data_IF_769720175462
#
_entry.id   IF_769720175462
#
_cell.length_a   1.000
_cell.length_b   1.000
_cell.length_c   1.000
_cell.angle_alpha   90.00
_cell.angle_beta   90.00
_cell.angle_gamma   90.00
#
_symmetry.space_group_name_H-M   'P 1'
#
loop_
_entity.id
_entity.type
_entity.pdbx_description
1 polymer ?
#
# COMPACT_ATOMS: atom_id res chain seq x y z
N UNK A 1 5.58 -21.09 -23.77
CA UNK A 1 6.28 -20.36 -22.39
C UNK A 1 6.80 -18.89 -23.31
N UNK A 2 6.22 -17.65 -22.33
CA UNK A 2 6.21 -16.32 -22.92
C UNK A 2 8.01 -15.89 -22.84
N UNK A 3 8.23 -15.74 -23.93
CA UNK A 3 9.44 -15.24 -24.14
C UNK A 3 10.24 -14.00 -22.65
N UNK A 4 11.05 -14.73 -22.19
CA UNK A 4 11.88 -13.54 -21.17
C UNK A 4 12.75 -12.72 -21.61
N UNK A 5 13.01 -12.49 -22.67
CA UNK A 5 14.10 -12.07 -23.56
C UNK A 5 14.33 -11.04 -23.26
N UNK A 6 13.36 -9.96 -22.50
CA UNK A 6 13.74 -8.55 -21.62
C UNK A 6 13.76 -8.28 -20.61
N UNK A 7 13.69 -9.66 -19.30
CA UNK A 7 13.99 -9.39 -18.25
C UNK A 7 15.09 -9.90 -17.38
N UNK A 8 15.60 -8.95 -16.91
CA UNK A 8 16.57 -8.85 -16.45
C UNK A 8 16.80 -8.88 -14.37
N UNK A 9 17.63 -10.18 -13.81
CA UNK A 9 17.34 -10.31 -12.49
C UNK A 9 17.15 -9.10 -11.73
N UNK A 10 16.25 -9.03 -11.20
CA UNK A 10 16.46 -7.70 -10.22
C UNK A 10 17.13 -7.72 -9.08
N UNK A 11 18.50 -7.81 -9.45
CA UNK A 11 19.62 -8.33 -8.41
C UNK A 11 20.24 -6.79 -7.67
N UNK A 12 20.76 -7.14 -6.58
CA UNK A 12 21.36 -5.75 -5.70
C UNK A 12 22.54 -5.38 -6.76
N UNK A 13 23.17 -6.18 -7.44
CA UNK A 13 24.23 -5.83 -8.48
C UNK A 13 23.37 -4.70 -9.86
N UNK A 14 22.31 -5.55 -10.29
CA UNK A 14 21.70 -4.79 -11.30
C UNK A 14 21.62 -3.24 -10.87
N UNK A 15 20.62 -3.59 -9.67
CA UNK A 15 19.78 -1.84 -9.14
C UNK A 15 21.24 -1.34 -8.87
N UNK A 16 22.28 -1.36 -8.80
CA UNK A 16 23.12 -1.08 -8.43
C UNK A 16 23.81 -0.14 -9.23
N UNK A 17 24.26 -0.48 -10.64
CA UNK A 17 24.32 -0.29 -11.81
C UNK A 17 22.96 0.93 -12.62
N UNK A 18 22.08 0.75 -11.86
CA UNK A 18 20.81 1.17 -12.39
C UNK A 18 20.83 2.92 -11.41
N UNK A 19 20.70 2.69 -10.35
CA UNK A 19 21.08 3.53 -9.10
C UNK A 19 22.77 4.66 -9.69
N UNK A 20 23.07 4.32 -10.24
CA UNK A 20 24.53 4.90 -10.75
C UNK A 20 23.90 5.57 -11.63
N UNK A 21 23.37 5.98 -12.46
CA UNK A 21 22.43 6.95 -13.46
C UNK A 21 21.31 7.91 -12.52
N UNK A 22 21.33 7.90 -11.17
CA UNK A 22 20.43 8.53 -10.38
C UNK A 22 20.92 8.93 -9.01
N UNK A 23 21.68 10.14 -9.25
CA UNK A 23 22.72 10.40 -8.06
C UNK A 23 21.71 11.94 -7.63
N UNK A 24 21.16 11.52 -5.95
CA UNK A 24 20.70 12.77 -5.41
C UNK A 24 21.98 13.33 -5.05
N UNK A 25 21.46 14.61 -5.35
CA UNK A 25 22.56 15.76 -4.62
C UNK A 25 22.38 15.95 -3.47
N UNK A 26 23.67 16.18 -2.94
CA UNK A 26 24.08 16.34 -1.20
C UNK A 26 22.49 17.84 -0.91
N UNK A 27 22.88 17.29 0.24
CA UNK A 27 22.05 18.23 1.26
C UNK A 27 22.54 19.26 1.14
N UNK A 28 21.63 20.49 1.54
CA UNK A 28 22.48 21.82 1.92
C UNK A 28 23.07 21.27 3.83
N UNK A 29 24.41 22.12 3.17
CA UNK A 29 25.31 22.22 4.76
C UNK A 29 24.20 22.63 5.86
N UNK A 30 23.51 23.89 5.45
CA UNK A 30 22.30 24.61 6.32
C UNK A 30 21.44 23.05 7.60
N UNK A 31 21.33 21.88 6.84
CA UNK A 31 20.81 20.98 6.99
C UNK A 31 21.65 20.39 8.49
N UNK A 32 22.95 20.38 8.51
CA UNK A 32 23.78 19.79 9.94
C UNK A 32 23.85 21.24 11.00
N UNK A 33 24.21 21.90 10.34
CA UNK A 33 24.22 23.12 11.61
C UNK A 33 23.01 23.50 12.14
N UNK A 34 21.76 23.30 11.57
CA UNK A 34 20.74 24.09 12.13
C UNK A 34 19.80 22.69 12.66
N UNK A 35 20.07 21.78 12.21
CA UNK A 35 19.75 20.23 13.23
C UNK A 35 20.49 20.40 14.76
N UNK A 36 22.04 20.91 14.44
CA UNK A 36 22.59 21.39 15.70
C UNK A 36 22.14 22.26 16.48
N UNK A 37 22.00 23.14 16.27
CA UNK A 37 21.15 25.02 16.63
C UNK A 37 19.50 24.34 17.68
N UNK A 38 19.14 23.96 16.66
CA UNK A 38 17.74 22.98 17.21
C UNK A 38 17.62 22.40 18.47
N UNK A 39 18.43 21.45 18.06
CA UNK A 39 18.86 20.46 19.01
C UNK A 39 19.66 21.50 20.33
N UNK A 40 20.40 22.22 20.11
CA UNK A 40 21.11 22.90 21.43
C UNK A 40 19.77 24.02 21.67
N UNK A 41 18.59 24.45 21.01
CA UNK A 41 17.55 25.11 21.90
C UNK A 41 16.69 24.30 22.23
N UNK A 42 16.61 22.89 22.00
CA UNK A 42 15.54 21.82 22.89
C UNK A 42 16.20 21.71 24.00
N UNK A 43 17.88 21.50 24.29
CA UNK A 43 18.35 21.20 25.59
C UNK A 43 18.31 22.55 26.29
N UNK A 44 17.95 23.86 26.07
CA UNK A 44 18.44 24.51 26.86
C UNK A 44 16.93 24.86 27.58
N UNK A 45 15.74 24.43 26.35
CA UNK A 45 14.53 24.25 26.83
C UNK A 45 14.29 23.49 28.21
N UNK A 46 14.71 21.91 28.14
CA UNK A 46 14.55 21.10 29.11
C UNK A 46 15.47 21.86 30.68
N UNK A 47 16.59 22.50 30.27
CA UNK A 47 17.43 22.61 31.42
C UNK A 47 16.96 23.83 32.60
N UNK A 48 15.81 25.06 31.51
CA UNK A 48 15.68 25.69 32.27
C UNK A 48 14.25 25.32 32.90
N UNK A 49 13.61 24.60 32.85
CA UNK A 49 12.45 23.88 32.80
C UNK A 49 11.81 22.96 33.42
N UNK A 50 12.06 21.96 34.22
CA UNK A 50 12.19 20.98 33.86
C UNK A 50 10.62 19.71 33.15
N UNK A 51 10.63 18.88 32.59
CA UNK A 51 9.77 18.52 32.11
C UNK A 51 9.06 17.75 33.19
N UNK A 52 7.72 17.35 33.34
CA UNK A 52 7.13 16.41 33.71
C UNK A 52 7.89 15.25 33.59
N UNK A 53 8.27 14.26 35.20
CA UNK A 53 9.27 13.14 34.27
C UNK A 53 8.90 12.14 33.78
N UNK A 54 7.85 12.03 33.13
CA UNK A 54 7.16 11.50 31.69
C UNK A 54 7.30 12.04 30.25
N UNK A 55 7.26 13.30 30.28
CA UNK A 55 7.63 13.99 29.49
C UNK A 55 9.27 14.08 28.97
N UNK A 56 9.60 14.35 29.74
CA UNK A 56 11.48 14.59 29.75
C UNK A 56 11.76 12.99 29.39
N UNK A 57 11.36 11.90 30.22
CA UNK A 57 11.80 10.47 29.41
C UNK A 57 11.18 9.97 27.53
N UNK A 58 10.06 10.63 27.47
CA UNK A 58 9.64 10.49 26.21
C UNK A 58 10.20 11.68 24.90
N UNK A 59 10.65 12.50 25.33
CA UNK A 59 12.10 13.67 24.39
C UNK A 59 12.90 12.56 24.49
N UNK A 60 13.66 12.22 25.82
CA UNK A 60 15.21 11.33 25.80
C UNK A 60 15.11 10.61 24.65
N UNK A 61 14.18 9.70 24.86
CA UNK A 61 13.85 8.25 24.50
C UNK A 61 13.73 8.77 22.52
N UNK A 62 12.81 9.82 22.29
CA UNK A 62 13.23 9.86 21.03
C UNK A 62 14.59 10.64 20.14
N UNK A 63 14.77 11.21 21.15
CA UNK A 63 16.04 11.48 20.65
C UNK A 63 17.21 10.63 20.41
N UNK A 64 17.40 9.82 21.23
CA UNK A 64 17.81 8.37 21.21
C UNK A 64 17.59 7.92 20.38
N UNK A 65 16.27 7.87 19.69
CA UNK A 65 15.90 6.66 18.59
C UNK A 65 16.44 7.19 17.39
N UNK A 66 17.33 5.86 16.63
CA UNK A 66 17.87 6.24 14.83
C UNK A 66 16.14 6.44 14.00
N UNK A 67 16.67 7.12 13.25
CA UNK A 67 15.57 7.18 11.90
C UNK A 67 15.35 5.59 11.38
N UNK A 68 14.09 5.25 11.20
CA UNK A 68 13.75 4.31 10.62
C UNK A 68 15.05 4.11 9.69
N UNK A 69 15.26 2.35 9.27
CA UNK A 69 16.15 2.80 8.19
C UNK A 69 15.48 2.03 6.85
N UNK A 70 13.89 1.56 6.41
CA UNK A 70 13.43 1.32 5.51
C UNK A 70 12.89 2.62 5.44
N UNK A 71 13.34 2.70 3.74
CA UNK A 71 12.86 3.81 3.41
C UNK A 71 11.08 4.38 3.10
N UNK A 72 10.37 3.55 3.47
CA UNK A 72 8.91 3.70 3.24
C UNK A 72 8.74 3.89 4.51
N UNK A 73 9.23 2.61 6.02
CA UNK A 73 9.12 3.50 7.16
C UNK A 73 9.43 4.79 7.77
N UNK A 74 10.52 5.35 6.97
CA UNK A 74 11.20 6.37 6.97
C UNK A 74 10.09 7.44 6.36
N UNK A 75 9.57 7.61 5.69
CA UNK A 75 8.27 8.32 4.66
C UNK A 75 7.51 8.61 5.42
N UNK A 76 6.96 6.99 6.28
CA UNK A 76 5.61 7.26 7.36
C UNK A 76 6.41 7.98 8.18
N UNK A 77 7.59 7.67 9.39
CA UNK A 77 8.08 8.90 10.10
C UNK A 77 8.28 9.95 9.70
N UNK A 78 8.23 10.47 8.33
CA UNK A 78 8.29 11.94 8.73
C UNK A 78 6.82 12.68 8.65
N UNK A 79 6.01 11.29 7.81
CA UNK A 79 4.65 11.92 8.05
C UNK A 79 4.30 12.14 8.81
N UNK A 80 4.00 11.38 10.06
CA UNK A 80 4.27 11.53 11.25
C UNK A 80 4.52 12.88 12.10
N UNK A 81 5.90 13.31 11.98
CA UNK A 81 6.37 14.50 12.72
C UNK A 81 5.55 15.52 12.01
N UNK A 82 5.51 15.96 10.82
CA UNK A 82 4.67 16.63 10.00
C UNK A 82 3.55 17.03 10.43
N UNK A 83 2.72 16.00 10.76
CA UNK A 83 1.37 16.05 11.34
C UNK A 83 1.24 16.19 12.50
N UNK A 84 2.02 15.52 13.24
CA UNK A 84 1.93 16.17 15.12
C UNK A 84 2.38 17.57 14.53
N UNK A 85 3.64 18.08 13.80
CA UNK A 85 3.67 19.40 13.82
C UNK A 85 2.16 20.74 13.88
N UNK A 86 1.58 20.11 12.18
CA UNK A 86 0.37 20.81 12.26
C UNK A 86 -0.62 20.91 13.14
N UNK A 87 -0.39 19.97 13.47
CA UNK A 87 -1.71 19.44 15.02
C UNK A 87 -0.76 20.31 16.17
N UNK A 88 -0.12 20.44 17.10
CA UNK A 88 0.88 21.42 17.62
C UNK A 88 0.94 23.06 16.83
N UNK A 89 0.48 23.41 15.47
CA UNK A 89 0.34 23.97 15.14
C UNK A 89 -0.87 24.70 15.37
N UNK A 90 -1.74 23.94 15.10
CA UNK A 90 -3.39 24.30 14.89
C UNK A 90 -3.52 25.38 16.17
N UNK A 91 -4.37 26.71 15.40
CA UNK A 91 -4.46 27.56 16.39
C UNK A 91 -5.20 27.69 17.91
N UNK A 92 -5.87 26.68 18.01
CA UNK A 92 -6.90 26.45 19.34
C UNK A 92 -5.72 25.66 20.44
N UNK A 93 -4.60 25.32 19.65
CA UNK A 93 -3.65 24.65 20.84
C UNK A 93 -2.79 25.58 21.27
N UNK A 94 -2.51 27.10 20.55
CA UNK A 94 -1.88 27.66 20.79
C UNK A 94 -1.56 28.36 22.42
N UNK A 95 -0.77 28.52 22.68
CA UNK A 95 -0.91 29.42 24.20
C UNK A 95 -1.70 30.33 24.47
N UNK A 96 -2.38 30.46 25.08
CA UNK A 96 -3.80 31.83 25.31
C UNK A 96 -3.23 33.27 24.88
N UNK A 97 -2.31 33.49 25.36
CA UNK A 97 -1.20 34.86 24.53
C UNK A 97 -1.24 34.74 23.22
N UNK A 98 -0.92 33.91 22.71
CA UNK A 98 -1.06 34.11 21.21
C UNK A 98 -2.02 34.09 20.47
N UNK A 99 -3.21 33.22 21.29
CA UNK A 99 -4.44 33.14 20.56
C UNK A 99 -5.20 34.45 20.36
N UNK A 100 -5.02 35.65 21.32
CA UNK A 100 -5.48 37.28 21.42
C UNK A 100 -4.23 37.81 21.63
N UNK A 101 -3.05 38.23 20.23
CA UNK A 101 -1.92 38.79 20.99
C UNK A 101 -2.47 40.16 21.48
N UNK A 102 -1.60 40.34 22.52
CA UNK A 102 -1.95 41.88 23.07
C UNK A 102 -0.48 42.69 22.96
N UNK A 103 0.39 41.98 22.43
CA UNK A 103 1.96 42.51 22.15
C UNK A 103 1.89 42.45 20.78
N UNK A 104 2.79 43.04 20.54
CA UNK A 104 3.42 43.40 18.62
C UNK A 104 4.48 42.48 18.52
N UNK A 105 5.20 41.52 19.66
CA UNK A 105 6.24 40.68 19.61
C UNK A 105 5.20 39.36 19.99
N UNK A 106 4.28 38.84 20.41
CA UNK A 106 2.88 38.19 20.55
C UNK A 106 2.36 38.15 18.75
N UNK A 107 1.95 39.81 18.38
CA UNK A 107 1.71 39.23 17.18
C UNK A 107 2.87 38.85 15.81
N UNK A 108 3.90 39.12 16.07
CA UNK A 108 4.85 38.76 15.34
C UNK A 108 5.01 37.17 15.27
N UNK A 109 5.10 36.59 16.48
CA UNK A 109 5.68 35.28 16.67
C UNK A 109 4.68 34.40 16.01
N UNK A 110 2.37 34.63 16.62
CA UNK A 110 1.82 34.36 15.64
C UNK A 110 1.74 34.03 14.22
N UNK A 111 2.12 35.29 14.06
CA UNK A 111 2.19 35.07 12.12
C UNK A 111 3.75 34.26 11.66
N UNK A 112 4.58 34.04 12.35
CA UNK A 112 5.20 33.29 12.06
C UNK A 112 4.93 31.89 12.43
N UNK A 113 4.54 31.48 13.48
CA UNK A 113 3.74 29.92 13.25
C UNK A 113 2.58 30.23 12.41
N UNK A 114 1.74 30.81 11.58
CA UNK A 114 0.70 30.40 11.15
C UNK A 114 1.84 30.66 9.38
N UNK A 115 2.65 30.58 9.16
CA UNK A 115 3.65 30.51 8.18
C UNK A 115 4.14 29.09 7.78
N UNK A 116 4.75 28.53 9.14
CA UNK A 116 5.17 27.22 9.64
C UNK A 116 4.43 26.61 9.42
N UNK A 117 2.98 26.48 9.84
CA UNK A 117 1.92 25.45 9.88
C UNK A 117 1.25 25.49 8.20
N UNK A 118 1.32 26.77 7.57
CA UNK A 118 1.14 26.32 6.12
C UNK A 118 1.97 25.15 5.70
N UNK A 119 3.54 26.10 5.59
CA UNK A 119 4.47 25.28 5.33
C UNK A 119 4.21 23.55 5.23
N UNK A 120 4.41 22.96 6.81
CA UNK A 120 4.12 21.63 6.68
C UNK A 120 3.00 21.23 6.20
N UNK A 121 1.75 22.39 6.45
CA UNK A 121 0.63 21.37 5.86
C UNK A 121 0.59 21.16 4.43
N UNK A 122 1.57 22.17 3.51
CA UNK A 122 1.90 21.80 1.83
C UNK A 122 2.73 20.41 1.98
N UNK A 123 3.76 20.84 2.35
CA UNK A 123 4.83 19.50 2.45
C UNK A 123 4.24 17.61 2.18
N UNK A 124 3.23 17.94 4.03
CA UNK A 124 2.62 16.89 4.35
C UNK A 124 1.53 16.47 3.12
N UNK A 125 0.41 17.18 2.75
CA UNK A 125 -0.05 17.00 1.46
C UNK A 125 0.98 16.60 -0.10
N UNK A 126 1.96 17.19 -0.08
CA UNK A 126 2.93 16.57 -1.06
C UNK A 126 3.36 14.81 -0.94
N UNK A 127 4.09 14.88 0.09
CA UNK A 127 3.83 13.13 0.88
C UNK A 127 2.56 12.29 0.40
N UNK A 128 1.81 12.58 1.19
CA UNK A 128 0.64 12.22 1.20
C UNK A 128 0.36 11.35 -0.27
N UNK A 129 0.16 12.74 -1.57
CA UNK A 129 0.04 12.63 -2.49
C UNK A 129 1.00 11.73 -3.12
N UNK A 130 2.69 11.75 -3.41
CA UNK A 130 3.68 10.80 -3.25
C UNK A 130 2.84 9.68 -3.18
N UNK A 131 2.80 9.25 -1.61
CA UNK A 131 2.45 7.55 -1.28
C UNK A 131 1.17 7.10 -1.90
N UNK A 132 0.34 7.99 -2.05
CA UNK A 132 -1.17 7.82 -2.74
C UNK A 132 -0.41 7.11 -4.34
N UNK A 133 -0.06 8.15 -5.08
CA UNK A 133 0.26 7.54 -6.48
C UNK A 133 1.09 6.59 -6.52
N UNK A 134 1.98 6.03 -5.36
CA UNK A 134 3.29 5.26 -5.72
C UNK A 134 2.09 3.85 -5.45
N UNK A 135 1.67 3.93 -4.44
CA UNK A 135 0.89 2.77 -4.45
C UNK A 135 -0.09 2.38 -5.52
N UNK A 136 -0.69 3.76 -6.33
CA UNK A 136 -1.39 2.73 -7.40
C UNK A 136 -0.82 2.91 -8.46
N UNK A 137 0.15 3.17 -8.81
CA UNK A 137 1.67 2.65 -9.61
C UNK A 137 1.72 1.40 -9.42
N UNK A 138 1.97 0.86 -8.70
CA UNK A 138 2.37 -0.33 -8.52
C UNK A 138 1.25 -0.84 -8.15
N UNK A 139 -0.07 -0.83 -8.37
CA UNK A 139 -1.32 -1.78 -8.41
C UNK A 139 -1.24 -2.06 -10.01
N UNK A 140 -1.70 -1.29 -10.97
CA UNK A 140 -1.72 -0.94 -12.31
C UNK A 140 -0.53 -1.19 -12.87
N UNK A 141 0.66 -1.11 -12.50
CA UNK A 141 1.70 -2.06 -12.92
C UNK A 141 1.40 -4.10 -12.80
N UNK A 142 1.39 -4.08 -11.96
CA UNK A 142 0.63 -5.52 -11.07
C UNK A 142 -0.31 -6.14 -12.17
N UNK A 143 -1.64 -5.10 -12.29
CA UNK A 143 -2.65 -5.10 -13.04
C UNK A 143 -2.25 -5.49 -14.74
N UNK A 144 -1.33 -5.15 -15.49
CA UNK A 144 -0.96 -5.18 -16.16
C UNK A 144 -0.65 -6.83 -16.57
N UNK A 145 -0.05 -7.57 -15.42
CA UNK A 145 0.00 -8.82 -15.89
C UNK A 145 -1.11 -10.15 -15.67
N UNK A 146 -1.87 -9.29 -15.17
CA UNK A 146 -3.31 -9.76 -15.03
C UNK A 146 -4.28 -9.59 -16.39
N UNK A 147 -4.96 -10.99 -16.53
CA UNK A 147 -5.99 -11.08 -17.69
C UNK A 147 -7.22 -9.81 -17.31
N UNK A 148 -7.69 -9.11 -18.19
CA UNK A 148 -8.32 -8.06 -18.19
C UNK A 148 -9.62 -8.43 -18.71
N UNK A 149 -10.45 -10.47 -18.07
CA UNK A 149 -11.05 -10.52 -18.09
C UNK A 149 -12.11 -10.62 -16.44
N UNK A 150 -13.11 -11.62 -16.08
CA UNK A 150 -13.72 -11.31 -14.57
C UNK A 150 -12.51 -11.55 -13.60
N UNK A 151 -11.46 -12.22 -13.56
CA UNK A 151 -10.11 -12.19 -12.64
C UNK A 151 -9.45 -11.21 -12.27
N UNK A 152 -9.18 -10.20 -13.12
CA UNK A 152 -8.95 -8.62 -13.04
C UNK A 152 -9.84 -8.11 -12.46
N UNK A 153 -10.95 -8.31 -12.26
CA UNK A 153 -12.37 -7.50 -12.06
C UNK A 153 -12.26 -8.15 -10.42
N UNK A 154 -11.96 -9.58 -10.22
CA UNK A 154 -12.59 -9.57 -9.00
C UNK A 154 -10.91 -9.19 -8.05
N UNK A 155 -9.94 -8.90 -8.54
CA UNK A 155 -8.69 -8.47 -7.97
C UNK A 155 -9.45 -7.35 -7.45
N UNK A 156 -9.53 -6.41 -8.12
CA UNK A 156 -9.70 -4.92 -7.92
C UNK A 156 -10.73 -4.41 -6.65
N UNK A 157 -11.78 -5.50 -7.32
CA UNK A 157 -13.00 -6.33 -5.79
C UNK A 157 -12.49 -6.14 -4.18
N UNK A 158 -11.59 -6.90 -4.63
CA UNK A 158 -10.95 -7.44 -3.61
C UNK A 158 -9.87 -6.56 -2.81
N UNK A 159 -9.37 -5.88 -3.51
CA UNK A 159 -8.41 -4.69 -3.28
C UNK A 159 -9.27 -3.68 -2.32
N UNK A 160 -10.60 -3.54 -3.23
CA UNK A 160 -11.28 -2.16 -2.11
C UNK A 160 -11.89 -2.51 -1.31
N UNK A 161 -12.51 -3.76 -0.89
CA UNK A 161 -12.82 -4.19 0.06
C UNK A 161 -11.79 -4.50 1.35
N UNK A 162 -10.39 -4.72 1.44
CA UNK A 162 -9.31 -4.79 2.13
C UNK A 162 -9.22 -3.40 2.45
N UNK A 163 -9.09 -2.43 1.65
CA UNK A 163 -8.48 -0.99 1.73
C UNK A 163 -10.04 -0.35 2.49
N UNK A 164 -11.22 -0.57 2.35
CA UNK A 164 -12.35 -0.08 2.95
C UNK A 164 -11.90 -0.83 4.20
N UNK A 165 -11.78 -2.04 5.03
CA UNK A 165 -11.52 -2.34 5.84
C UNK A 165 -10.54 -1.83 6.70
N UNK A 166 -9.28 -1.63 6.18
CA UNK A 166 -8.32 -0.94 6.91
C UNK A 166 -8.49 0.03 7.11
N UNK A 167 -9.35 1.02 6.22
CA UNK A 167 -9.89 2.70 6.46
C UNK A 167 -10.69 2.13 7.68
N UNK A 168 -11.81 1.61 7.95
CA UNK A 168 -12.77 0.90 9.55
C UNK A 168 -11.65 1.31 10.25
N UNK A 169 -10.79 0.47 10.27
CA UNK A 169 -10.02 0.42 11.12
C UNK A 169 -9.37 1.37 11.73
N UNK A 170 -8.67 2.42 10.90
CA UNK A 170 -8.26 3.68 11.25
C UNK A 170 -9.17 4.29 11.50
N UNK A 171 -10.56 4.34 11.39
CA UNK A 171 -11.49 5.19 11.55
C UNK A 171 -12.18 5.40 12.80
N UNK A 172 -11.99 4.11 13.37
CA UNK A 172 -12.74 3.34 14.59
C UNK A 172 -11.59 3.69 15.59
N UNK A 173 -9.96 3.52 15.39
CA UNK A 173 -8.82 4.04 16.40
C UNK A 173 -9.16 5.56 16.36
N UNK A 174 -9.02 6.13 15.44
CA UNK A 174 -9.26 7.86 15.66
C UNK A 174 -10.85 7.94 16.33
N UNK A 175 -11.56 7.44 16.29
CA UNK A 175 -12.71 7.35 17.28
C UNK A 175 -12.92 7.31 18.15
N UNK A 176 -12.15 6.39 18.51
CA UNK A 176 -11.55 6.01 19.96
C UNK A 176 -10.67 7.03 21.44
N UNK A 177 -10.29 8.05 20.20
CA UNK A 177 -9.27 9.00 20.94
C UNK A 177 -7.82 8.62 21.05
N UNK A 178 -7.01 7.84 20.07
CA UNK A 178 -6.18 7.19 20.21
C UNK A 178 -5.39 8.37 19.42
N UNK A 179 -3.79 8.67 19.00
CA UNK A 179 -3.38 9.30 19.34
C UNK A 179 -2.58 9.22 17.77
N UNK A 180 -1.98 10.39 17.27
CA UNK A 180 -1.44 10.29 15.89
C UNK A 180 -0.53 8.95 16.00
N UNK A 181 0.19 8.65 16.66
CA UNK A 181 1.40 7.78 16.55
C UNK A 181 0.88 6.46 16.62
N UNK A 182 -0.52 6.59 17.06
CA UNK A 182 -1.06 5.08 17.31
C UNK A 182 -1.69 4.81 15.90
N UNK A 183 -2.17 5.80 15.32
CA UNK A 183 -2.80 5.56 13.91
C UNK A 183 -1.55 5.43 12.75
N UNK A 184 0.24 6.05 12.95
CA UNK A 184 0.68 5.43 12.28
C UNK A 184 1.49 4.43 12.36
N UNK A 185 1.58 3.73 13.71
CA UNK A 185 1.70 2.24 14.12
C UNK A 185 1.26 1.28 13.21
N UNK A 186 -0.02 1.55 13.09
CA UNK A 186 -1.31 1.00 13.00
C UNK A 186 -0.92 1.10 11.35
N UNK A 187 -1.28 2.24 10.57
CA UNK A 187 -0.45 2.03 9.04
C UNK A 187 0.61 0.92 9.21
N UNK A 188 1.32 1.72 9.32
CA UNK A 188 2.82 0.76 9.43
C UNK A 188 2.40 -0.74 10.03
N UNK A 189 1.71 -1.20 10.72
CA UNK A 189 1.39 -2.45 10.65
C UNK A 189 0.77 -3.44 9.73
N UNK A 190 -0.40 -2.48 9.51
CA UNK A 190 -1.12 -2.63 7.72
C UNK A 190 -0.35 -3.02 6.55
N UNK A 191 1.06 -2.22 6.54
CA UNK A 191 2.27 -1.68 5.23
C UNK A 191 2.78 -3.21 5.23
N UNK A 192 3.25 -3.61 6.00
CA UNK A 192 3.94 -4.63 7.29
C UNK A 192 3.01 -6.17 6.66
N UNK A 193 2.20 -6.19 7.04
CA UNK A 193 1.28 -7.25 6.63
C UNK A 193 0.95 -7.21 4.97
N UNK A 194 1.15 -6.43 4.55
CA UNK A 194 0.57 -6.56 2.97
C UNK A 194 2.02 -6.87 2.26
N UNK A 195 3.01 -6.62 2.64
CA UNK A 195 5.00 -7.30 2.38
C UNK A 195 4.99 -8.87 2.74
N UNK A 196 4.52 -8.99 4.08
CA UNK A 196 4.67 -10.51 4.20
C UNK A 196 3.68 -11.23 3.50
N UNK A 197 2.51 -11.16 3.08
CA UNK A 197 1.70 -11.90 2.27
C UNK A 197 2.23 -11.74 1.12
N UNK A 198 3.00 -10.81 0.52
CA UNK A 198 3.42 -10.71 -1.20
C UNK A 198 4.98 -11.15 -0.72
N UNK A 199 5.48 -11.25 0.38
CA UNK A 199 6.96 -12.30 -0.02
C UNK A 199 6.28 -13.63 -0.01
N UNK A 200 5.14 -14.13 0.92
CA UNK A 200 4.40 -15.21 1.19
C UNK A 200 3.96 -16.53 -0.54
N UNK A 201 4.10 -15.07 -0.75
CA UNK A 201 3.59 -15.40 -2.58
C UNK A 201 4.52 -15.82 -3.56
N UNK A 202 5.66 -15.00 -3.38
CA UNK A 202 7.12 -14.92 -3.79
C UNK A 202 7.57 -16.32 -3.28
N UNK A 203 7.61 -16.83 -1.65
CA UNK A 203 7.76 -18.07 -1.26
C UNK A 203 7.48 -19.35 -1.66
N UNK A 204 6.03 -19.41 -1.90
CA UNK A 204 4.60 -20.19 -2.08
C UNK A 204 5.34 -21.50 -3.33
N UNK A 205 5.58 -22.42 -2.85
CA UNK A 205 5.92 -24.12 -3.60
C UNK A 205 4.65 -24.76 -3.64
N UNK A 206 4.47 -25.18 -4.89
CA UNK A 206 3.29 -25.93 -5.45
C UNK A 206 2.00 -25.01 -6.30
N UNK A 207 0.62 -25.51 -6.24
CA UNK A 207 -0.42 -25.34 -6.98
C UNK A 207 -0.76 -24.16 -7.05
N UNK A 208 -0.31 -23.36 -5.73
CA UNK A 208 -0.67 -21.66 -5.84
C UNK A 208 0.53 -20.80 -6.47
N UNK A 209 1.65 -21.13 -6.28
CA UNK A 209 2.66 -20.55 -7.34
C UNK A 209 2.88 -20.70 -8.53
N UNK A 210 1.98 -22.56 -8.90
CA UNK A 210 1.32 -22.80 -10.32
C UNK A 210 -0.04 -21.87 -10.86
N UNK A 211 -1.00 -21.66 -9.86
CA UNK A 211 -2.06 -20.76 -10.11
C UNK A 211 -1.66 -19.13 -10.98
N UNK A 212 -0.53 -18.89 -9.80
CA UNK A 212 -0.34 -17.00 -10.57
C UNK A 212 0.83 -17.02 -11.91
N UNK A 213 1.29 -18.42 -11.39
CA UNK A 213 2.17 -18.75 -13.08
C UNK A 213 1.08 -18.54 -14.02
N UNK A 214 0.16 -19.72 -14.02
CA UNK A 214 -0.76 -20.40 -14.99
C UNK A 214 -1.75 -19.11 -15.42
N UNK A 215 -2.30 -18.18 -14.38
CA UNK A 215 -3.20 -17.50 -14.34
C UNK A 215 -2.76 -16.20 -14.77
N UNK A 216 -1.61 -15.48 -14.89
CA UNK A 216 -1.62 -14.17 -14.99
C UNK A 216 0.08 -14.08 -15.18
N UNK A 217 0.46 -15.19 -15.83
CA UNK A 217 2.04 -14.90 -16.15
C UNK A 217 3.61 -14.40 -16.12
N UNK A 218 3.23 -14.17 -14.65
CA UNK A 218 3.85 -12.58 -13.67
C UNK A 218 5.60 -13.68 -13.89
N UNK A 219 6.44 -13.00 -14.59
CA UNK A 219 7.46 -13.52 -14.80
C UNK A 219 8.37 -13.79 -13.59
N UNK A 220 9.45 -15.02 -13.48
CA UNK A 220 9.92 -15.53 -12.56
C UNK A 220 10.57 -14.92 -11.34
N UNK A 221 11.61 -13.85 -12.34
CA UNK A 221 12.15 -12.61 -11.67
C UNK A 221 11.33 -11.76 -10.88
N UNK A 222 10.63 -11.42 -11.14
CA UNK A 222 9.44 -10.76 -10.33
C UNK A 222 9.09 -11.28 -8.87
N UNK A 223 9.04 -12.99 -9.18
CA UNK A 223 8.05 -13.43 -7.66
C UNK A 223 9.86 -13.79 -7.55
N UNK A 224 10.90 -14.22 -7.57
CA UNK A 224 12.25 -13.88 -6.85
C UNK A 224 12.62 -12.44 -6.23
N UNK A 225 12.18 -11.18 -7.04
CA UNK A 225 12.60 -9.89 -6.00
C UNK A 225 11.46 -9.94 -5.07
N UNK A 226 9.82 -10.26 -5.27
CA UNK A 226 9.09 -10.06 -4.15
C UNK A 226 9.18 -11.02 -2.76
N UNK A 227 10.20 -11.98 -3.01
CA UNK A 227 10.61 -13.08 -2.26
C UNK A 227 11.65 -12.05 -1.18
N UNK A 228 12.29 -11.81 -1.45
CA UNK A 228 13.43 -10.99 -1.43
C UNK A 228 12.96 -9.61 -0.56
N UNK A 229 11.90 -8.95 -0.81
CA UNK A 229 11.53 -7.46 -0.51
C UNK A 229 11.54 -6.82 0.98
N UNK A 230 11.14 -8.17 1.68
CA UNK A 230 12.09 -7.90 2.91
C UNK A 230 13.01 -7.80 3.74
N UNK A 231 14.64 -8.82 2.54
CA UNK A 231 15.52 -9.07 3.05
C UNK A 231 16.24 -7.92 3.65
N UNK A 232 16.87 -7.82 4.90
CA UNK A 232 17.89 -6.47 4.63
C UNK A 232 19.22 -6.64 4.17
N UNK A 233 19.69 -7.72 3.92
CA UNK A 233 20.91 -7.75 2.47
C UNK A 233 20.01 -8.18 1.35
N UNK A 234 18.65 -7.73 1.00
CA UNK A 234 17.97 -7.74 -0.40
C UNK A 234 18.14 -7.11 -1.25
N UNK A 235 18.08 -6.80 -2.39
CA UNK A 235 17.92 -5.95 -3.99
C UNK A 235 17.54 -4.45 -3.25
N UNK A 236 16.25 -4.45 -2.27
CA UNK A 236 15.93 -3.40 -2.41
C UNK A 236 17.28 -2.67 -0.85
N UNK A 237 18.00 -3.04 -0.48
CA UNK A 237 19.20 -2.44 0.18
C UNK A 237 19.94 -1.09 -0.35
N UNK A 238 20.17 -1.98 -1.65
CA UNK A 238 20.90 -0.97 -2.87
C UNK A 238 20.37 0.66 -2.41
N UNK A 239 18.95 0.82 -2.82
CA UNK A 239 18.35 2.08 -2.61
C UNK A 239 18.16 2.65 -1.12
N UNK A 240 18.42 1.73 0.12
CA UNK A 240 18.50 2.12 1.44
C UNK A 240 19.67 2.79 1.18
N UNK A 241 20.90 1.68 0.79
CA UNK A 241 22.23 2.73 1.09
C UNK A 241 22.27 4.00 0.31
N UNK A 242 21.70 4.28 -0.55
CA UNK A 242 22.28 5.50 -1.65
C UNK A 242 21.25 7.06 -0.97
N UNK A 243 20.03 5.94 -1.06
CA UNK A 243 19.06 7.68 -0.71
C UNK A 243 18.88 7.60 1.17
N UNK A 244 18.83 6.77 1.65
CA UNK A 244 18.97 6.44 2.97
C UNK A 244 19.18 7.75 3.86
N UNK A 245 20.20 7.99 3.96
CA UNK A 245 21.53 8.59 4.46
C UNK A 245 20.43 10.57 4.23
N UNK A 246 20.40 10.81 3.47
CA UNK A 246 19.83 12.05 3.19
C UNK A 246 18.58 11.96 3.95
N UNK A 247 17.83 10.85 3.59
CA UNK A 247 16.72 10.83 4.73
C UNK A 247 16.26 10.48 5.63
N UNK A 248 17.59 9.93 6.54
CA UNK A 248 17.92 9.79 7.61
C UNK A 248 17.99 11.33 8.26
N UNK A 249 18.92 11.95 8.06
CA UNK A 249 18.88 13.39 8.32
C UNK A 249 17.67 14.42 8.49
N UNK A 250 17.10 14.35 7.10
CA UNK A 250 15.62 14.77 6.81
C UNK A 250 15.08 14.81 8.13
N UNK A 251 14.85 13.42 8.76
CA UNK A 251 13.65 12.69 9.74
C UNK A 251 14.48 13.51 11.03
N UNK A 252 15.74 13.16 11.10
CA UNK A 252 16.51 13.70 12.29
C UNK A 252 15.89 15.84 12.32
N UNK A 253 16.28 16.04 11.51
CA UNK A 253 15.48 17.30 11.68
C UNK A 253 14.14 17.85 11.73
N UNK A 254 13.25 17.14 10.87
CA UNK A 254 11.62 17.20 11.57
C UNK A 254 11.27 16.93 12.80
N UNK A 255 11.81 15.70 13.08
CA UNK A 255 11.94 15.72 14.69
C UNK A 255 12.70 16.84 15.31
N UNK A 256 13.62 17.35 15.44
CA UNK A 256 14.00 18.00 16.00
C UNK A 256 12.93 19.60 16.34
N UNK A 257 12.74 19.68 15.32
CA UNK A 257 11.62 20.63 14.70
C UNK A 257 10.30 20.49 15.81
N UNK A 258 9.85 19.48 15.54
CA UNK A 258 8.84 19.62 16.34
C UNK A 258 8.78 19.11 17.88
N UNK A 259 10.29 18.70 18.25
CA UNK A 259 10.20 18.77 19.85
C UNK A 259 10.82 19.99 20.59
N UNK A 260 11.12 20.89 19.65
CA UNK A 260 11.68 22.31 20.11
C UNK A 260 10.15 23.33 19.72
N UNK A 261 9.32 23.02 18.90
CA UNK A 261 7.49 23.66 18.89
C UNK A 261 7.00 22.99 20.31
N UNK A 262 6.84 21.60 20.64
CA UNK A 262 6.05 21.28 21.27
C UNK A 262 7.03 21.80 23.02
N UNK A 263 7.80 21.76 23.25
CA UNK A 263 8.46 22.23 24.72
C UNK A 263 8.41 24.04 24.89
N UNK A 264 8.63 24.46 23.25
CA UNK A 264 8.36 25.82 23.12
C UNK A 264 7.16 25.94 24.14
N UNK A 265 5.64 25.16 24.03
CA UNK A 265 4.43 25.36 23.94
C UNK A 265 4.54 25.21 25.22
N UNK A 266 5.07 24.15 26.39
CA UNK A 266 5.00 23.38 27.19
C UNK A 266 5.60 24.29 28.25
N UNK A 267 6.41 25.61 27.63
CA UNK A 267 6.86 26.31 28.91
C UNK A 267 6.46 28.09 28.50
N UNK A 268 5.81 27.88 27.52
CA UNK A 268 5.82 29.66 26.88
C UNK A 268 5.41 30.67 27.88
N UNK A 269 4.74 30.43 28.68
CA UNK A 269 4.73 31.37 29.84
C UNK A 269 5.79 31.61 30.66
N UNK A 270 7.00 30.79 31.05
CA UNK A 270 7.98 30.64 31.67
C UNK A 270 9.22 31.17 31.16
N UNK A 271 9.43 30.92 29.48
CA UNK A 271 10.85 31.00 28.47
C UNK A 271 9.88 31.10 27.30
N UNK A 272 9.55 32.82 26.64
CA UNK A 272 9.19 32.93 25.17
C UNK A 272 10.54 32.47 24.49
N UNK A 273 10.49 31.95 23.35
CA UNK A 273 11.23 32.31 22.07
C UNK A 273 11.84 33.71 21.90
N UNK A 274 13.43 33.60 22.11
CA UNK A 274 14.00 34.82 21.19
C UNK A 274 14.01 35.28 19.87
N UNK A 275 13.89 36.10 19.56
CA UNK A 275 14.01 36.80 18.05
C UNK A 275 15.29 35.93 16.89
N UNK A 276 16.26 35.45 17.81
CA UNK A 276 17.06 34.63 17.18
C UNK A 276 16.91 33.20 16.98
N UNK A 277 16.26 32.44 18.22
CA UNK A 277 15.94 31.06 18.18
C UNK A 277 14.59 31.06 17.20
N UNK A 278 13.43 32.07 16.97
CA UNK A 278 12.36 32.20 16.43
C UNK A 278 12.96 32.17 14.89
N UNK A 279 14.10 32.89 14.51
CA UNK A 279 14.63 32.78 13.42
C UNK A 279 15.12 31.64 12.67
N UNK A 280 16.28 31.20 13.64
CA UNK A 280 16.54 29.75 13.60
C UNK A 280 15.35 28.46 12.97
N UNK A 281 14.11 28.38 13.65
CA UNK A 281 13.37 27.78 13.64
C UNK A 281 12.54 27.75 12.78
N UNK A 282 12.51 29.32 12.62
CA UNK A 282 11.79 29.66 10.51
C UNK A 282 12.65 28.97 9.36
N UNK A 283 14.29 28.97 9.48
CA UNK A 283 15.11 28.95 8.45
C UNK A 283 15.09 27.38 8.68
N UNK A 284 15.15 26.60 9.94
CA UNK A 284 15.17 25.15 9.83
C UNK A 284 13.49 24.39 9.17
N UNK A 285 12.28 25.05 9.51
CA UNK A 285 11.82 24.43 8.02
C UNK A 285 10.95 25.21 6.96
N UNK A 286 11.96 26.23 6.90
CA UNK A 286 12.36 26.27 5.21
C UNK A 286 13.29 25.72 4.63
N UNK A 287 14.08 25.35 5.49
CA UNK A 287 15.09 24.22 4.71
C UNK A 287 15.06 23.14 4.56
N UNK A 288 14.54 22.31 5.80
CA UNK A 288 13.55 21.27 6.15
C UNK A 288 12.68 21.31 4.72
N UNK A 289 11.49 21.74 4.74
CA UNK A 289 11.02 21.13 3.49
C UNK A 289 11.07 21.92 1.95
N UNK A 290 11.85 22.64 1.70
CA UNK A 290 12.81 22.49 0.74
C UNK A 290 13.17 21.43 0.05
N UNK A 291 14.50 20.84 1.34
CA UNK A 291 15.42 19.62 0.84
C UNK A 291 14.08 18.34 0.54
N UNK A 292 13.52 18.46 1.64
CA UNK A 292 12.09 17.29 1.67
C UNK A 292 11.15 16.99 0.41
N UNK A 293 10.85 18.44 -0.24
CA UNK A 293 10.41 18.51 -1.74
C UNK A 293 11.33 18.05 -2.54
N UNK A 294 12.61 18.00 -2.47
CA UNK A 294 13.90 18.14 -3.51
C UNK A 294 13.96 16.43 -3.35
N UNK A 295 14.38 16.09 -2.51
CA UNK A 295 14.16 14.47 -2.20
C UNK A 295 12.89 13.67 -2.46
N UNK A 296 12.06 14.13 -2.39
CA UNK A 296 10.38 13.38 -2.87
C UNK A 296 10.62 13.29 -4.58
N UNK A 297 10.56 14.98 -4.86
CA UNK A 297 10.50 14.57 -5.97
C UNK A 297 11.54 13.82 -6.91
N UNK A 298 13.13 13.74 -6.57
CA UNK A 298 13.98 12.67 -6.99
C UNK A 298 13.77 11.15 -7.13
N UNK A 299 12.77 10.87 -5.26
CA UNK A 299 12.65 9.38 -5.89
C UNK A 299 11.45 9.12 -6.08
N UNK A 300 10.52 9.91 -6.32
CA UNK A 300 9.03 9.70 -7.42
C UNK A 300 10.29 9.28 -9.09
N UNK A 301 11.05 10.38 -9.42
CA UNK A 301 11.54 9.99 -10.79
C UNK A 301 12.04 8.56 -10.81
N UNK A 302 13.17 8.46 -9.33
CA UNK A 302 13.62 7.13 -9.42
C UNK A 302 12.80 6.19 -9.51
N UNK A 303 11.52 5.88 -8.66
CA UNK A 303 10.54 4.89 -8.62
C UNK A 303 9.65 5.44 -9.90
N UNK A 304 9.56 6.23 -10.82
CA UNK A 304 8.79 6.26 -12.20
C UNK A 304 9.84 5.46 -13.00
N UNK A 305 10.37 5.29 -12.88
CA UNK A 305 11.58 4.40 -14.03
C UNK A 305 12.52 3.06 -13.40
N UNK A 306 12.40 2.80 -12.28
CA UNK A 306 12.13 2.07 -11.14
C UNK A 306 12.45 0.49 -12.44
N UNK A 307 13.67 -0.51 -12.61
CA UNK A 307 13.40 -1.57 -13.17
C UNK A 307 12.48 -2.71 -12.69
N UNK A 308 11.91 -2.55 -11.93
CA UNK A 308 11.15 -3.95 -11.59
C UNK A 308 9.60 -3.09 -11.60
N UNK A 309 9.07 -1.89 -12.23
CA UNK A 309 7.84 -1.37 -12.56
C UNK A 309 7.78 -1.49 -13.97
N UNK A 310 8.40 -3.06 -14.62
CA UNK A 310 7.96 -2.75 -16.11
C UNK A 310 6.03 -3.58 -16.49
N UNK A 311 5.66 -3.04 -17.29
CA UNK A 311 4.59 -3.92 -17.74
C UNK A 311 4.89 -4.98 -18.45
N UNK A 312 3.59 -5.79 -18.25
CA UNK A 312 3.86 -7.18 -18.96
C UNK A 312 4.18 -6.92 -20.74
N UNK A 313 4.05 -6.08 -21.69
CA UNK A 313 4.26 -5.49 -22.52
C UNK A 313 6.21 -5.52 -22.95
N UNK A 314 6.67 -4.65 -21.79
CA UNK A 314 7.36 -4.35 -21.79
C UNK A 314 8.69 -5.41 -21.67
N UNK A 315 8.26 -6.39 -20.59
CA UNK A 315 8.54 -7.69 -20.26
C UNK A 315 8.88 -8.94 -21.67
N UNK A 316 7.80 -8.57 -21.87
CA UNK A 316 8.15 -9.61 -23.40
C UNK A 316 7.02 -10.55 -23.56
N UNK A 317 6.30 -10.45 -21.67
CA UNK A 317 5.12 -11.40 -21.71
C UNK A 317 3.64 -11.76 -22.33
N UNK A 318 3.66 -10.23 -23.74
CA UNK A 318 2.70 -10.23 -24.59
C UNK A 318 2.60 -11.04 -25.87
N UNK A 319 3.90 -11.72 -26.17
CA UNK A 319 3.97 -12.91 -27.02
C UNK A 319 3.14 -14.21 -26.81
N UNK A 320 2.36 -14.13 -25.83
CA UNK A 320 1.58 -15.05 -25.83
C UNK A 320 0.31 -14.56 -25.11
N UNK A 321 -0.46 -14.26 -26.35
CA UNK A 321 -2.16 -15.20 -26.04
C UNK A 321 -2.51 -13.27 -26.64
N UNK A 322 -3.60 -13.57 -27.75
CA UNK A 322 -4.72 -13.86 -28.07
C UNK A 322 -5.41 -14.56 -26.95
N UNK A 323 -5.73 -14.09 -26.00
CA UNK A 323 -6.41 -14.37 -24.66
C UNK A 323 -7.75 -14.90 -24.71
N UNK A 324 -7.81 -15.90 -25.25
CA UNK A 324 -9.23 -16.68 -25.55
C UNK A 324 -8.73 -18.30 -24.73
N UNK A 325 -8.60 -17.65 -23.47
CA UNK A 325 -8.86 -19.03 -22.62
C UNK A 325 -10.45 -19.47 -22.25
N UNK A 326 -11.13 -18.61 -23.38
CA UNK A 326 -12.84 -19.02 -23.18
C UNK A 326 -12.82 -20.87 -24.05
N UNK A 327 -13.38 -21.58 -23.31
CA UNK A 327 -13.76 -22.82 -23.62
C UNK A 327 -15.21 -22.81 -24.84
N UNK A 328 -15.07 -22.84 -26.08
CA UNK A 328 -16.44 -22.63 -26.69
C UNK A 328 -17.20 -23.79 -26.45
N UNK A 329 -18.47 -24.65 -26.54
CA UNK A 329 -18.72 -26.01 -26.77
C UNK A 329 -20.77 -25.45 -27.35
N UNK A 330 -21.02 -26.76 -27.96
CA UNK A 330 -22.41 -25.91 -28.32
C UNK A 330 -23.35 -27.21 -27.63
N UNK A 331 -24.54 -26.60 -26.71
CA UNK A 331 -25.25 -27.20 -25.83
C UNK A 331 -26.77 -27.65 -26.85
N UNK A 332 -26.74 -29.23 -27.35
CA UNK A 332 -27.84 -28.91 -28.41
C UNK A 332 -29.45 -28.54 -27.75
N UNK A 333 -30.19 -28.71 -28.38
CA UNK A 333 -31.38 -28.61 -28.44
C UNK A 333 -31.95 -29.91 -27.29
N UNK A 334 -32.80 -29.02 -26.07
CA UNK A 334 -32.84 -30.71 -24.81
C UNK A 334 -32.23 -31.29 -23.54
N UNK A 335 -31.14 -30.21 -24.26
CA UNK A 335 -29.97 -30.87 -23.40
C UNK A 335 -29.11 -29.89 -22.51
N UNK A 336 -28.44 -30.13 -21.30
CA UNK A 336 -27.67 -29.71 -21.38
C UNK A 336 -26.20 -29.62 -20.86
N UNK A 337 -25.27 -28.47 -20.07
CA UNK A 337 -23.85 -29.04 -20.23
C UNK A 337 -23.25 -27.83 -18.54
N UNK A 338 -22.59 -28.95 -18.55
CA UNK A 338 -22.11 -28.86 -16.58
C UNK A 338 -20.37 -28.63 -16.63
N UNK A 339 -20.34 -28.23 -16.06
CA UNK A 339 -18.78 -27.88 -15.40
C UNK A 339 -18.62 -28.40 -13.72
N UNK A 340 -18.29 -28.98 -13.06
CA UNK A 340 -17.96 -29.33 -12.09
C UNK A 340 -16.63 -28.86 -11.36
N UNK A 341 -16.53 -28.53 -10.71
CA UNK A 341 -15.59 -27.20 -9.25
C UNK A 341 -15.54 -28.69 -7.85
N UNK A 342 -14.21 -29.23 -8.14
CA UNK A 342 -13.72 -29.53 -6.21
C UNK A 342 -13.32 -28.28 -5.82
N UNK A 343 -13.80 -28.14 -4.59
CA UNK A 343 -13.35 -27.24 -3.91
C UNK A 343 -12.72 -27.46 -2.59
N UNK A 344 -11.76 -27.27 -2.24
CA UNK A 344 -10.82 -28.24 -1.30
C UNK A 344 -11.01 -26.80 0.20
N UNK A 345 -11.06 -25.93 0.05
CA UNK A 345 -11.42 -25.06 1.66
C UNK A 345 -12.38 -23.29 1.10
N UNK A 346 -13.14 -23.89 1.96
CA UNK A 346 -14.30 -22.60 2.61
C UNK A 346 -13.36 -21.33 2.31
N UNK A 347 -14.14 -20.33 1.95
CA UNK A 347 -13.97 -19.29 0.91
C UNK A 347 -13.02 -19.16 0.08
N UNK A 348 -12.65 -20.00 -0.38
CA UNK A 348 -12.43 -20.33 -1.97
C UNK A 348 -13.40 -19.19 -3.15
N UNK A 349 -13.22 -18.91 -3.75
CA UNK A 349 -14.02 -17.87 -4.72
C UNK A 349 -14.35 -18.36 -6.28
N UNK A 350 -15.38 -19.44 -6.54
CA UNK A 350 -16.21 -19.61 -7.34
C UNK A 350 -16.15 -18.81 -8.83
N UNK A 351 -16.12 -18.35 -9.47
CA UNK A 351 -16.48 -17.32 -10.93
C UNK A 351 -16.40 -17.78 -11.98
N UNK A 352 -17.75 -17.30 -12.65
CA UNK A 352 -17.58 -17.56 -13.87
C UNK A 352 -17.94 -16.36 -15.01
N UNK A 353 -17.72 -16.55 -16.16
CA UNK A 353 -18.09 -15.21 -17.02
C UNK A 353 -18.74 -16.26 -18.72
N UNK A 354 -19.68 -16.16 -19.45
CA UNK A 354 -19.97 -16.52 -20.10
C UNK A 354 -20.98 -15.91 -21.27
N UNK A 355 -20.90 -15.93 -22.22
CA UNK A 355 -21.85 -15.53 -23.55
C UNK A 355 -22.28 -16.23 -24.80
N UNK A 356 -23.35 -16.12 -25.26
CA UNK A 356 -23.58 -17.15 -26.46
C UNK A 356 -23.54 -16.21 -27.99
N UNK A 357 -22.36 -17.38 -28.27
CA UNK A 357 -21.89 -16.57 -29.78
C UNK A 357 -22.37 -17.39 -31.24
N UNK A 358 -23.89 -16.28 -31.06
CA UNK A 358 -24.69 -16.57 -32.18
C UNK A 358 -25.09 -15.37 -33.02
N UNK A 359 -25.37 -15.65 -34.33
CA UNK A 359 -25.79 -13.93 -35.36
C UNK A 359 -26.65 -13.26 -34.20
N UNK A 360 -27.69 -12.68 -35.75
CA UNK A 360 -28.91 -11.27 -34.62
C UNK A 360 -30.11 -11.88 -34.20
N UNK A 361 -30.44 -13.51 -33.41
CA UNK A 361 -31.28 -13.69 -32.99
C UNK A 361 -30.81 -13.85 -31.39
N UNK A 362 -31.85 -12.68 -31.09
CA UNK A 362 -31.52 -12.97 -28.82
C UNK A 362 -31.95 -14.19 -28.70
N UNK A 363 -30.65 -14.94 -27.95
CA UNK A 363 -30.73 -16.13 -27.78
C UNK A 363 -30.43 -16.14 -25.95
N UNK A 364 -31.50 -17.00 -25.37
CA UNK A 364 -30.90 -16.88 -24.09
C UNK A 364 -30.19 -18.52 -23.89
N UNK A 365 -29.84 -18.98 -22.75
CA UNK A 365 -29.32 -20.04 -21.70
C UNK A 365 -29.85 -19.91 -20.09
N UNK A 366 -30.45 -21.00 -19.65
CA UNK A 366 -30.48 -21.26 -18.39
C UNK A 366 -29.41 -21.35 -17.93
N UNK A 367 -28.96 -20.50 -16.76
CA UNK A 367 -27.85 -20.91 -15.69
C UNK A 367 -27.89 -21.16 -14.46
N UNK A 368 -27.55 -21.86 -13.75
CA UNK A 368 -27.53 -22.30 -12.25
C UNK A 368 -26.49 -22.56 -11.48
N UNK A 369 -26.10 -22.62 -10.38
CA UNK A 369 -25.13 -23.65 -9.61
C UNK A 369 -25.59 -24.10 -8.60
N UNK A 370 -25.28 -25.05 -8.25
CA UNK A 370 -25.24 -26.43 -7.53
C UNK A 370 -23.86 -26.77 -6.33
N UNK A 371 -24.38 -26.56 -5.30
CA UNK A 371 -23.93 -27.46 -4.30
C UNK A 371 -23.78 -29.15 -3.47
N UNK A 372 -23.42 -29.81 -3.81
CA UNK A 372 -23.30 -31.11 -3.44
C UNK A 372 -22.17 -31.09 -2.06
N UNK A 373 -22.40 -31.66 -1.17
CA UNK A 373 -21.85 -32.21 0.09
C UNK A 373 -21.21 -33.40 -0.08
N UNK A 374 -19.82 -33.73 1.00
CA UNK A 374 -19.67 -35.12 1.28
C UNK A 374 -20.94 -36.38 1.21
N UNK A 375 -21.53 -36.04 1.81
CA UNK A 375 -22.93 -36.82 1.89
C UNK A 375 -23.64 -37.07 0.98
N UNK A 376 -23.61 -36.14 -0.54
CA UNK A 376 -24.52 -36.39 -1.49
C UNK A 376 -25.60 -35.66 -1.43
N UNK A 377 -25.53 -34.35 -0.44
CA UNK A 377 -27.18 -33.73 0.04
C UNK A 377 -26.55 -32.62 -1.09
N UNK A 378 -27.41 -32.03 -2.19
CA UNK A 378 -27.22 -31.00 -3.20
C UNK A 378 -28.02 -29.77 -2.07
N UNK A 379 -27.83 -28.50 -2.54
CA UNK A 379 -28.17 -27.12 -2.04
C UNK A 379 -28.15 -26.05 -3.67
N UNK A 380 -28.88 -24.98 -3.83
CA UNK A 380 -28.93 -24.73 -4.83
C UNK A 380 -28.26 -23.14 -4.15
N UNK A 381 -27.08 -22.33 -5.12
CA UNK A 381 -26.23 -21.73 -4.67
C UNK A 381 -26.60 -20.53 -5.33
N UNK A 382 -26.94 -20.79 -7.03
CA UNK A 382 -27.38 -19.61 -7.53
C UNK A 382 -28.96 -20.19 -8.17
N UNK A 383 -29.96 -19.48 -7.99
CA UNK A 383 -31.16 -20.19 -8.50
C UNK A 383 -31.07 -19.79 -10.04
N UNK A 384 -32.00 -21.07 -10.85
CA UNK A 384 -32.04 -20.65 -12.07
C UNK A 384 -33.10 -19.64 -12.92
N UNK A 385 -31.88 -18.88 -13.66
CA UNK A 385 -32.37 -17.56 -14.61
C UNK A 385 -31.72 -18.00 -16.27
N UNK A 386 -32.81 -17.47 -17.05
CA UNK A 386 -32.53 -17.26 -18.64
C UNK A 386 -31.82 -16.11 -18.41
N UNK A 387 -30.61 -16.20 -19.37
CA UNK A 387 -29.72 -14.96 -19.44
C UNK A 387 -28.99 -15.04 -20.84
N UNK A 388 -29.11 -14.00 -21.70
CA UNK A 388 -27.85 -14.20 -23.31
C UNK A 388 -26.42 -14.13 -23.17
N UNK A 389 -26.18 -13.25 -21.67
CA UNK A 389 -24.79 -13.09 -21.41
C UNK A 389 -25.07 -13.24 -19.68
N UNK A 390 -23.45 -13.83 -18.66
CA UNK A 390 -23.64 -13.16 -17.15
C UNK A 390 -22.20 -14.01 -17.24
N UNK A 391 -21.77 -12.67 -16.09
CA UNK A 391 -20.79 -12.93 -15.06
C UNK A 391 -20.96 -12.53 -13.57
N UNK A 392 -20.28 -13.55 -13.06
CA UNK A 392 -20.49 -13.75 -11.51
C UNK A 392 -19.89 -14.38 -11.21
N UNK A 393 -19.80 -13.85 -9.31
CA UNK A 393 -19.00 -14.76 -8.33
C UNK A 393 -19.55 -14.72 -7.14
N UNK A 394 -19.21 -15.94 -6.67
CA UNK A 394 -19.34 -16.28 -4.93
C UNK A 394 -18.59 -16.45 -4.13
N UNK A 395 -18.80 -16.43 -2.54
CA UNK A 395 -17.77 -17.00 -2.10
C UNK A 395 -18.19 -18.12 -1.17
N UNK A 396 -17.48 -19.55 -1.53
CA UNK A 396 -17.83 -20.89 -0.93
C UNK A 396 -17.70 -20.66 0.47
N UNK A 397 -19.40 -21.37 0.61
CA UNK A 397 -19.77 -21.56 2.37
C UNK A 397 -19.07 -22.86 2.61
N UNK A 398 -18.77 -23.59 1.99
CA UNK A 398 -18.23 -25.30 2.29
C UNK A 398 -17.35 -25.88 1.52
N UNK A 399 -16.45 -26.89 1.54
CA UNK A 399 -15.39 -27.45 1.15
C UNK A 399 -16.32 -28.53 0.44
N UNK A 400 -16.23 -28.70 -0.73
CA UNK A 400 -17.06 -29.73 -1.86
C UNK A 400 -16.94 -29.90 -3.50
N UNK A 401 -18.21 -30.09 -3.63
CA UNK A 401 -18.04 -30.11 -4.79
C UNK A 401 -19.35 -29.19 -5.68
N UNK A 402 -18.48 -28.24 -6.76
CA UNK A 402 -19.80 -27.11 -7.16
C UNK A 402 -19.68 -27.22 -8.72
N UNK A 403 -21.04 -27.26 -9.11
CA UNK A 403 -21.57 -27.55 -10.48
C UNK A 403 -22.59 -26.23 -10.79
N UNK A 404 -21.86 -26.11 -12.25
CA UNK A 404 -22.53 -24.72 -13.01
C UNK A 404 -22.86 -25.59 -13.95
N UNK A 405 -24.43 -25.10 -14.16
CA UNK A 405 -25.27 -26.24 -15.19
C UNK A 405 -25.50 -24.83 -16.26
N UNK A 406 -25.45 -24.83 -17.42
CA UNK A 406 -25.77 -24.50 -18.73
C UNK A 406 -27.05 -25.35 -19.29
N UNK A 407 -28.23 -24.55 -19.33
CA UNK A 407 -29.52 -25.51 -19.85
C UNK A 407 -30.10 -25.20 -20.64
N UNK A 408 -30.21 -25.92 -21.86
CA UNK A 408 -31.02 -25.62 -23.48
C UNK A 408 -32.47 -26.67 -23.13
N UNK A 409 -32.23 -27.25 -22.16
CA UNK A 409 -33.57 -28.39 -22.36
C UNK A 409 -35.55 -27.93 -22.42
N UNK A 410 -35.57 -26.50 -22.00
CA UNK A 410 -36.45 -25.65 -22.96
C UNK A 410 -36.58 -25.55 -24.57
N UNK A 411 -35.65 -25.36 -24.92
CA UNK A 411 -35.09 -25.52 -26.66
C UNK A 411 -35.44 -26.63 -27.27
N UNK A 412 -36.57 -26.38 -28.25
CA UNK A 412 -36.92 -27.64 -29.25
C UNK A 412 -36.35 -27.93 -30.19
N UNK A 413 -35.76 -26.75 -30.80
CA UNK A 413 -35.27 -26.28 -32.09
C UNK A 413 -33.45 -25.79 -32.61
N UNK A 414 -33.55 -24.93 -31.19
CA UNK A 414 -31.87 -24.22 -31.42
C UNK A 414 -31.07 -25.08 -30.47
N UNK A 415 -29.78 -25.38 -31.10
CA UNK A 415 -28.66 -25.61 -30.08
C UNK A 415 -28.28 -23.84 -29.96
N UNK A 416 -27.46 -24.19 -28.64
CA UNK A 416 -27.04 -22.92 -28.31
C UNK A 416 -25.25 -22.99 -28.55
N UNK A 417 -24.71 -21.98 -28.98
CA UNK A 417 -22.99 -21.93 -28.86
C UNK A 417 -22.54 -21.07 -27.66
N UNK A 418 -22.11 -22.32 -26.90
CA UNK A 418 -22.12 -21.81 -25.20
C UNK A 418 -19.93 -21.16 -25.62
N UNK A 419 -19.49 -19.75 -25.20
CA UNK A 419 -18.11 -19.37 -25.00
C UNK A 419 -18.58 -19.06 -23.42
N UNK A 420 -17.60 -20.08 -22.50
CA UNK A 420 -17.74 -19.93 -21.52
C UNK A 420 -16.08 -20.10 -20.94
N UNK A 421 -16.27 -19.01 -19.73
CA UNK A 421 -14.99 -19.39 -18.49
C UNK A 421 -15.32 -19.66 -17.44
N UNK A 422 -14.54 -20.33 -16.28
CA UNK A 422 -15.19 -20.80 -15.11
C UNK A 422 -13.78 -20.96 -13.99
N UNK A 423 -13.50 -20.71 -13.25
CA UNK A 423 -12.53 -20.78 -12.45
C UNK A 423 -12.71 -20.55 -11.01
N UNK A 424 -12.09 -21.50 -9.70
CA UNK A 424 -11.91 -21.60 -8.22
C UNK A 424 -10.51 -21.08 -7.63
N UNK A 425 -10.71 -19.94 -7.25
CA UNK A 425 -9.80 -19.29 -6.40
C UNK A 425 -9.89 -20.35 -5.18
N UNK A 426 -9.05 -20.11 -4.24
CA UNK A 426 -8.60 -20.88 -2.96
C UNK A 426 -8.83 -19.20 -2.62
N UNK A 427 -9.34 -20.04 -0.83
CA UNK A 427 -9.11 -18.48 -0.43
C UNK A 427 -7.86 -18.18 0.04
N UNK A 428 -7.73 -16.48 0.30
CA UNK A 428 -6.25 -16.12 0.88
C UNK A 428 -6.05 -16.60 2.39
N UNK A 429 -5.34 -17.75 2.83
CA UNK A 429 -5.39 -18.30 3.94
C UNK A 429 -4.73 -17.60 4.84
N UNK A 430 -4.64 -16.81 5.99
CA UNK A 430 -3.65 -16.02 6.90
C UNK A 430 -2.89 -17.17 7.72
N UNK A 431 -1.99 -17.51 6.92
CA UNK A 431 -1.02 -18.37 7.60
C UNK A 431 -0.49 -17.64 9.14
N UNK A 432 -1.44 -18.21 10.24
CA UNK A 432 -0.93 -18.00 11.19
C UNK A 432 0.49 -18.33 11.73
N UNK A 433 1.24 -17.20 11.98
CA UNK A 433 2.72 -17.47 11.89
C UNK A 433 2.56 -19.08 13.10
N UNK A 434 3.67 -20.00 12.82
CA UNK A 434 4.05 -20.77 14.09
C UNK A 434 4.57 -19.73 15.08
N UNK A 435 3.68 -20.18 16.56
CA UNK A 435 4.23 -19.78 17.66
C UNK A 435 6.09 -19.48 18.01
N UNK A 436 6.60 -18.42 17.41
CA UNK A 436 7.59 -18.34 17.73
C UNK A 436 8.17 -18.62 19.31
N UNK A 437 8.58 -19.44 19.37
CA UNK A 437 9.52 -20.27 20.78
C UNK A 437 10.32 -18.29 20.83
N UNK A 438 10.79 -18.31 22.29
CA UNK A 438 10.64 -16.59 22.91
C UNK A 438 12.15 -17.57 23.33
N UNK A 439 13.09 -17.14 22.32
CA UNK A 439 14.44 -16.94 23.05
C UNK A 439 14.52 -15.75 23.82
N UNK A 440 15.04 -15.72 24.83
CA UNK A 440 15.13 -14.61 25.50
C UNK A 440 16.29 -13.76 25.28
#
# INVERSE_FOLDING_TARGET
>A
MASTEGLVPITRAFLASYYDTYKFPPLSDDIARLSSEIRSLTADLLSNSPATPGEERLVVKELESRPPHKVDENMWKNREHMEEIVFLLDRPRWPQTLQEPSSPEDAQLATVFTRLHRKFSTTLKTLESFQSKNSQRVFNTVMTYIPQDFRGRLIRLQRERSERNKQADIDALISSGASIRDRYALLWKQQMERRRLLAQLGSATGVYKTLVKYLVGVPQVLLDFVRQINDDDGPMEEQRQRYGPPLYSLTTMVLLIRLAILLSWGRFETRKLNKQEVAALEQAVDVYTTEFERFITFISEVFANSPFFISAEVAGALDGGNNDDYKETSVPAGKTHEVSLSVDSINSYIAWDFSLVQGKINLDIGFSVEYTNASGGKSLILPYKRYESDQGNFCTCEAGNYKLVWDNSYSSFFKKVLRYKVDCIPPVVETVPPATEVEE
#
